data_IF_916935829215
#
_entry.id   IF_916935829215
#
_cell.length_a   1.000
_cell.length_b   1.000
_cell.length_c   1.000
_cell.angle_alpha   90.00
_cell.angle_beta   90.00
_cell.angle_gamma   90.00
#
_symmetry.space_group_name_H-M   'P 1'
#
loop_
_entity.id
_entity.type
_entity.pdbx_description
1 polymer ?
#
# COMPACT_ATOMS: atom_id res chain seq x y z
N UNK A 1 12.54 -8.29 4.94
CA UNK A 1 11.93 -9.34 4.02
C UNK A 1 11.18 -10.77 3.96
N UNK A 2 11.67 -11.22 4.85
CA UNK A 2 11.41 -13.02 5.34
C UNK A 2 9.87 -12.28 6.41
N UNK A 3 9.74 -11.71 6.85
CA UNK A 3 8.60 -11.49 7.90
C UNK A 3 7.53 -10.81 6.78
N UNK A 4 7.89 -10.10 6.29
CA UNK A 4 6.74 -9.25 5.31
C UNK A 4 6.21 -10.20 4.23
N UNK A 5 6.53 -11.10 3.68
CA UNK A 5 6.67 -12.07 3.29
C UNK A 5 5.24 -13.32 3.75
N UNK A 6 5.72 -13.28 5.06
CA UNK A 6 5.20 -14.11 6.16
C UNK A 6 4.03 -13.74 6.11
N UNK A 7 4.15 -12.51 6.50
CA UNK A 7 2.61 -11.57 6.66
C UNK A 7 1.62 -11.80 5.56
N UNK A 8 1.99 -11.88 4.13
CA UNK A 8 1.46 -12.03 3.00
C UNK A 8 0.95 -13.19 3.02
N UNK A 9 1.96 -13.97 3.04
CA UNK A 9 1.45 -15.43 3.22
C UNK A 9 0.25 -15.80 3.95
N UNK A 10 0.19 -15.32 4.96
CA UNK A 10 -1.36 -15.30 6.09
C UNK A 10 -2.52 -15.11 5.57
N UNK A 11 -2.23 -13.48 4.76
CA UNK A 11 -3.41 -12.54 4.46
C UNK A 11 -3.85 -13.36 3.08
N UNK A 12 -3.17 -13.81 2.52
CA UNK A 12 -3.54 -14.72 0.89
C UNK A 12 -4.44 -16.13 0.96
N UNK A 13 -3.81 -16.88 2.41
CA UNK A 13 -4.92 -17.70 2.77
C UNK A 13 -6.47 -17.69 3.29
N UNK A 14 -6.70 -16.38 3.36
CA UNK A 14 -8.16 -16.55 3.52
C UNK A 14 -8.93 -14.74 2.42
N UNK A 15 -7.85 -14.33 1.90
CA UNK A 15 -7.84 -13.44 0.74
C UNK A 15 -8.02 -13.74 -0.28
N UNK A 16 -8.38 -13.12 -1.59
CA UNK A 16 -8.25 -13.39 -2.89
C UNK A 16 -6.79 -13.16 -3.37
N UNK A 17 -6.23 -13.99 -4.00
CA UNK A 17 -4.95 -13.38 -3.76
C UNK A 17 -4.78 -11.91 -4.45
N UNK A 18 -5.10 -11.58 -6.08
CA UNK A 18 -5.50 -10.16 -5.91
C UNK A 18 -5.43 -8.94 -5.12
N UNK A 19 -6.38 -9.11 -4.07
CA UNK A 19 -6.69 -8.00 -3.38
C UNK A 19 -5.57 -8.07 -2.29
N UNK A 20 -5.14 -9.11 -1.61
CA UNK A 20 -3.22 -9.16 -1.09
C UNK A 20 -2.67 -8.88 -1.65
N UNK A 21 -2.54 -8.71 -2.88
CA UNK A 21 -1.36 -8.27 -3.67
C UNK A 21 -1.09 -6.49 -3.76
N UNK A 22 -2.52 -6.31 -3.72
CA UNK A 22 -3.30 -4.93 -3.69
C UNK A 22 -2.55 -4.38 -2.72
N UNK A 23 -2.98 -4.79 -1.69
CA UNK A 23 -3.10 -4.06 -0.30
C UNK A 23 -1.53 -4.00 -0.20
N UNK A 24 -0.85 -5.25 -0.18
CA UNK A 24 0.60 -5.33 0.02
C UNK A 24 1.44 -4.06 -0.73
N UNK A 25 1.37 -4.01 -1.99
CA UNK A 25 1.89 -3.14 -2.72
C UNK A 25 1.76 -1.76 -2.62
N UNK A 26 0.58 -1.72 -2.41
CA UNK A 26 -0.19 -0.30 -1.82
C UNK A 26 0.56 0.39 -0.29
N UNK A 27 0.21 -0.21 0.88
CA UNK A 27 1.27 0.18 1.66
C UNK A 27 2.58 0.16 1.92
N UNK A 28 3.13 -0.50 0.66
CA UNK A 28 4.50 -0.26 0.54
C UNK A 28 4.85 0.73 0.18
N UNK A 29 3.92 0.88 -1.04
CA UNK A 29 4.12 2.58 -1.98
C UNK A 29 3.92 3.38 -0.73
N UNK A 30 2.97 3.63 -0.47
CA UNK A 30 2.59 4.92 0.25
C UNK A 30 3.22 4.96 1.48
N UNK A 31 3.48 3.83 2.18
CA UNK A 31 4.47 3.89 3.33
C UNK A 31 6.05 4.73 3.44
N UNK A 32 6.59 3.34 2.37
CA UNK A 32 8.03 4.41 1.35
C UNK A 32 7.81 6.15 0.96
N UNK A 33 6.67 6.93 0.30
CA UNK A 33 6.10 8.03 0.33
C UNK A 33 6.16 8.57 1.39
N UNK A 34 5.24 8.48 2.43
CA UNK A 34 5.13 8.91 3.44
C UNK A 34 6.64 9.04 3.89
N UNK A 35 7.08 8.45 4.38
CA UNK A 35 8.59 8.03 5.33
C UNK A 35 9.65 8.55 4.03
N UNK A 36 9.75 8.59 2.91
CA UNK A 36 10.39 10.16 2.01
C UNK A 36 9.91 11.26 2.42
N UNK A 37 8.86 11.78 2.54
CA UNK A 37 8.68 13.14 2.86
C UNK A 37 9.26 13.36 4.16
N UNK A 38 8.91 12.74 4.79
CA UNK A 38 9.58 12.69 6.47
C UNK A 38 10.94 12.69 7.08
N UNK A 39 11.49 11.38 6.49
CA UNK A 39 13.15 11.82 6.76
C UNK A 39 13.64 11.96 5.46
N UNK A 40 13.80 12.54 4.34
CA UNK A 40 14.54 12.67 3.80
C UNK A 40 14.27 14.44 3.06
N UNK A 41 12.99 14.74 4.09
CA UNK A 41 12.12 16.11 3.17
C UNK A 41 12.38 16.13 1.68
N UNK A 42 11.59 15.34 1.44
CA UNK A 42 11.00 15.62 0.02
C UNK A 42 10.31 16.29 -0.51
N UNK A 43 10.08 16.82 -1.54
CA UNK A 43 8.82 17.53 -1.42
C UNK A 43 7.66 17.66 -1.56
N UNK A 44 7.36 17.91 -0.99
CA UNK A 44 5.34 17.95 -0.24
C UNK A 44 4.64 18.49 -1.76
N UNK A 45 4.76 17.44 -3.11
CA UNK A 45 4.22 17.68 -4.23
C UNK A 45 2.69 17.31 -4.25
N UNK A 46 1.91 18.27 -4.24
CA UNK A 46 0.21 17.74 -3.70
C UNK A 46 -0.17 16.78 -4.75
N UNK A 47 0.52 16.84 -6.08
CA UNK A 47 0.22 15.68 -6.91
C UNK A 47 0.58 14.04 -6.26
N UNK A 48 1.91 14.18 -5.66
CA UNK A 48 2.34 13.25 -4.71
C UNK A 48 1.78 12.50 -3.44
N UNK A 49 0.91 13.16 -2.75
CA UNK A 49 0.07 13.37 -1.95
C UNK A 49 -1.81 12.31 -2.48
N UNK A 50 -1.85 13.76 -3.81
CA UNK A 50 -3.24 13.06 -4.70
C UNK A 50 -3.26 11.43 -5.10
N UNK A 51 -1.74 11.19 -5.62
CA UNK A 51 -1.53 9.87 -6.03
C UNK A 51 -2.13 8.72 -5.17
N UNK A 52 -1.20 9.16 -3.89
CA UNK A 52 -1.26 8.13 -2.86
C UNK A 52 -2.55 8.21 -2.27
N UNK A 53 -3.31 9.25 -2.10
CA UNK A 53 -5.01 8.85 -2.01
C UNK A 53 -5.63 7.85 -2.76
N UNK A 54 -5.22 8.10 -4.60
CA UNK A 54 -6.02 7.46 -5.06
C UNK A 54 -5.48 6.01 -4.71
N UNK A 55 -4.23 5.70 -5.07
CA UNK A 55 -3.98 4.09 -4.66
C UNK A 55 -4.49 3.56 -3.27
N UNK A 56 -4.48 4.23 -2.41
CA UNK A 56 -5.40 4.22 -1.11
C UNK A 56 -6.79 3.85 -1.37
N UNK A 57 -7.48 4.76 -2.09
CA UNK A 57 -9.21 4.76 -2.48
C UNK A 57 -9.44 3.20 -3.30
N UNK A 58 -8.56 3.25 -4.29
CA UNK A 58 -8.43 1.88 -5.26
C UNK A 58 -8.33 0.61 -4.42
N UNK A 59 -7.24 0.57 -3.25
CA UNK A 59 -7.04 -0.16 -2.42
C UNK A 59 -8.93 -0.47 -1.35
N UNK A 60 -8.94 -0.16 -0.93
CA UNK A 60 -9.95 0.09 -0.29
C UNK A 60 -11.47 -0.42 -0.82
N UNK A 61 -11.17 0.07 -2.44
CA UNK A 61 -12.92 -0.54 -2.89
C UNK A 61 -12.38 -1.61 -3.33
N UNK A 62 -10.81 -2.69 -3.55
CA UNK A 62 -11.03 -3.73 -3.69
C UNK A 62 -11.22 -4.38 -2.97
N UNK A 63 -10.99 -4.09 -1.45
CA UNK A 63 -10.82 -5.07 -0.04
C UNK A 63 -12.74 -4.45 0.06
N UNK A 64 -13.27 -3.94 0.13
CA UNK A 64 -15.07 -3.96 0.07
C UNK A 64 -15.17 -4.83 -1.09
N UNK A 65 -14.92 -4.96 -2.35
CA UNK A 65 -16.00 -6.15 -3.44
C UNK A 65 -15.05 -7.31 -3.22
N UNK A 66 -14.44 -7.67 -1.86
CA UNK A 66 -13.75 -9.12 -1.77
C UNK A 66 -14.41 -9.73 -0.13
#
# INVERSE_FOLDING_TARGET
MMLSLWCLAMALKTSPVGTGYAIWTGIGAAGTAILGIMLFDESQDGFRILSIAVIISGIIGLKLSS
#
